data_IF_155002012588
#
_entry.id   IF_155002012588
#
_cell.length_a   1.000
_cell.length_b   1.000
_cell.length_c   1.000
_cell.angle_alpha   90.00
_cell.angle_beta   90.00
_cell.angle_gamma   90.00
#
_symmetry.space_group_name_H-M   'P 1'
#
loop_
_entity.id
_entity.type
_entity.pdbx_description
1 polymer ?
#
# COMPACT_ATOMS: atom_id res chain seq x y z
N UNK A 1 -15.35 1.15 2.26
CA UNK A 1 -14.88 2.80 2.26
C UNK A 1 -13.44 2.12 0.52
N UNK A 2 -13.71 3.16 -0.47
CA UNK A 2 -12.35 2.88 -1.72
C UNK A 2 -11.34 3.82 -1.32
N UNK A 3 -10.30 2.90 -2.12
CA UNK A 3 -8.89 3.29 -1.94
C UNK A 3 -8.59 3.12 -3.49
N UNK A 4 -7.43 3.59 -3.77
CA UNK A 4 -7.07 4.17 -5.04
C UNK A 4 -5.31 3.56 -4.98
N UNK A 5 -5.20 2.67 -6.20
CA UNK A 5 -4.03 1.57 -6.07
C UNK A 5 -3.42 2.54 -7.64
N UNK A 6 -2.28 3.29 -7.73
CA UNK A 6 -1.52 3.62 -8.45
C UNK A 6 -0.65 2.47 -9.06
N UNK A 7 -0.52 2.15 -10.29
CA UNK A 7 0.49 1.24 -10.41
C UNK A 7 1.53 1.75 -11.63
N UNK A 8 2.55 1.15 -11.73
CA UNK A 8 3.55 1.62 -12.46
C UNK A 8 3.50 1.94 -13.55
N UNK A 9 2.91 1.79 -14.46
CA UNK A 9 2.38 2.32 -15.50
C UNK A 9 1.83 2.92 -15.56
N UNK A 10 1.15 4.10 -14.60
CA UNK A 10 0.20 4.75 -14.62
C UNK A 10 -1.28 4.89 -14.36
N UNK A 11 -1.46 3.55 -14.98
CA UNK A 11 -3.18 3.39 -14.20
C UNK A 11 -3.71 3.26 -12.98
N UNK A 12 -4.22 4.01 -12.97
CA UNK A 12 -5.66 3.93 -11.70
C UNK A 12 -6.61 2.84 -11.62
N UNK A 13 -6.23 2.25 -10.07
CA UNK A 13 -7.33 1.12 -10.06
C UNK A 13 -8.29 1.68 -8.63
N UNK A 14 -9.29 1.58 -8.77
CA UNK A 14 -10.45 1.86 -7.63
C UNK A 14 -11.09 1.20 -6.71
N UNK A 15 -10.94 0.42 -5.91
CA UNK A 15 -11.47 -0.32 -4.84
C UNK A 15 -11.27 -1.06 -3.33
N UNK A 16 -11.65 -2.09 -3.33
CA UNK A 16 -11.36 -2.21 -1.89
C UNK A 16 -9.98 -2.91 -1.52
N UNK A 17 -8.99 -2.34 -0.30
CA UNK A 17 -8.13 -3.41 -0.39
C UNK A 17 -8.46 -3.99 0.52
N UNK A 18 -8.54 -5.59 0.28
CA UNK A 18 -8.82 -6.64 1.25
C UNK A 18 -7.79 -7.16 2.42
N UNK A 19 -6.56 -6.86 1.85
CA UNK A 19 -5.33 -7.33 2.75
C UNK A 19 -5.61 -6.21 4.12
N UNK A 20 -4.94 -7.03 5.36
CA UNK A 20 -6.23 -6.21 6.44
C UNK A 20 -4.62 -5.52 7.41
N UNK A 21 -3.28 -5.78 7.48
CA UNK A 21 -2.52 -5.68 7.79
C UNK A 21 -1.28 -5.51 7.03
N UNK A 22 0.01 -4.96 7.13
CA UNK A 22 0.79 -4.81 6.16
C UNK A 22 2.13 -4.90 7.61
N UNK A 23 3.03 -5.40 7.08
CA UNK A 23 4.24 -5.22 8.37
C UNK A 23 5.57 -4.40 7.00
N UNK A 24 6.62 -3.47 7.88
CA UNK A 24 7.35 -3.37 7.28
C UNK A 24 8.55 -3.70 8.41
N UNK A 25 9.84 -4.14 7.34
CA UNK A 25 11.20 -4.30 7.85
C UNK A 25 11.66 -3.23 7.87
N UNK A 26 11.72 -2.51 8.64
CA UNK A 26 13.28 -1.27 8.70
C UNK A 26 14.67 -1.28 9.27
N UNK A 27 15.35 -0.99 9.53
CA UNK A 27 17.03 -1.11 9.50
C UNK A 27 16.63 -1.73 11.33
N UNK A 28 15.81 -1.19 12.08
CA UNK A 28 16.00 -1.46 13.02
C UNK A 28 14.68 -2.38 13.88
N UNK A 29 13.36 -2.67 13.12
CA UNK A 29 12.69 -3.33 13.97
C UNK A 29 11.64 -4.24 12.87
N UNK A 30 10.86 -4.83 12.59
CA UNK A 30 10.05 -5.32 11.92
C UNK A 30 8.45 -4.90 12.75
N UNK A 31 7.56 -4.02 12.44
CA UNK A 31 6.62 -3.37 12.91
C UNK A 31 5.40 -3.66 11.93
N UNK A 32 4.37 -4.29 12.02
CA UNK A 32 2.87 -4.63 11.50
C UNK A 32 1.92 -3.79 11.83
N UNK A 33 1.26 -2.66 11.56
CA UNK A 33 0.11 -1.96 11.08
C UNK A 33 -1.16 -2.54 10.75
N UNK A 34 -2.20 -2.74 10.91
CA UNK A 34 -3.68 -2.63 10.32
C UNK A 34 -3.84 -1.58 9.39
N UNK A 35 -4.50 -2.17 7.83
CA UNK A 35 -4.56 -0.77 7.09
C UNK A 35 -5.41 -0.13 7.58
N UNK A 36 -5.97 0.10 8.39
CA UNK A 36 -6.79 1.54 9.24
C UNK A 36 -5.49 2.49 9.55
N UNK A 37 -4.63 2.08 10.14
CA UNK A 37 -3.65 2.99 10.52
C UNK A 37 -2.81 3.49 9.66
N UNK A 38 -3.20 3.42 8.56
CA UNK A 38 -1.81 3.61 7.34
C UNK A 38 -3.11 4.41 6.31
N UNK A 39 -2.20 5.49 6.22
CA UNK A 39 -2.39 6.93 5.27
C UNK A 39 -2.42 6.64 3.53
N UNK A 40 -0.96 5.72 3.26
CA UNK A 40 -0.49 5.18 1.94
C UNK A 40 0.93 4.41 2.15
N UNK A 41 1.07 3.71 1.51
CA UNK A 41 2.17 3.03 1.41
C UNK A 41 2.58 3.46 -0.39
N UNK A 42 4.00 3.90 -0.28
CA UNK A 42 4.90 4.01 -1.91
C UNK A 42 5.54 2.57 -2.02
N UNK A 43 5.73 1.79 -2.52
CA UNK A 43 6.81 1.01 -3.37
C UNK A 43 7.87 1.65 -3.96
N UNK A 44 8.99 0.85 -3.38
CA UNK A 44 10.32 0.96 -4.94
C UNK A 44 10.32 1.99 -5.83
N UNK A 45 10.69 2.77 -6.00
CA UNK A 45 10.55 2.79 -7.34
C UNK A 45 11.80 3.83 -7.49
N UNK A 46 12.44 4.05 -7.74
CA UNK A 46 14.05 4.59 -7.62
C UNK A 46 13.86 5.18 -8.79
N UNK A 47 14.19 6.66 -8.92
CA UNK A 47 15.49 7.50 -8.08
C UNK A 47 14.22 7.75 -6.77
N UNK A 48 13.36 8.01 -6.98
CA UNK A 48 11.98 8.94 -5.93
C UNK A 48 12.16 8.25 -4.39
N UNK A 49 12.03 7.04 -4.46
CA UNK A 49 11.68 5.99 -3.46
C UNK A 49 12.58 4.67 -3.85
N UNK A 50 14.03 5.00 -3.03
CA UNK A 50 14.68 4.03 -2.67
C UNK A 50 14.47 2.73 -2.28
N UNK A 51 13.60 2.98 -0.99
CA UNK A 51 12.95 1.77 -0.77
C UNK A 51 11.58 1.85 -0.45
N UNK A 52 10.42 0.92 -0.16
CA UNK A 52 9.11 1.48 0.44
C UNK A 52 9.20 2.75 1.78
N UNK A 53 7.94 2.93 1.72
CA UNK A 53 7.50 3.95 2.50
C UNK A 53 6.35 3.68 3.02
N UNK A 54 6.03 4.00 4.07
CA UNK A 54 4.74 3.93 4.74
C UNK A 54 4.57 5.16 5.55
N UNK A 55 3.92 6.10 5.38
CA UNK A 55 3.22 6.85 6.16
C UNK A 55 1.62 6.52 7.19
N UNK A 56 1.55 6.32 8.22
CA UNK A 56 1.09 6.20 9.40
C UNK A 56 -0.37 7.49 9.81
N UNK A 57 -1.27 6.91 10.21
CA UNK A 57 -2.43 8.40 10.79
C UNK A 57 -1.76 8.92 11.81
N UNK A 58 -0.49 8.50 12.48
CA UNK A 58 -0.35 9.04 13.91
C UNK A 58 1.01 10.00 13.10
N UNK A 59 1.19 10.45 11.74
CA UNK A 59 2.30 10.81 11.01
C UNK A 59 3.50 10.77 10.82
N UNK A 60 3.93 9.59 11.79
CA UNK A 60 5.18 8.91 11.20
C UNK A 60 5.17 8.12 10.06
N UNK A 61 6.62 8.32 9.45
CA UNK A 61 7.15 7.82 7.88
C UNK A 61 7.97 7.08 7.98
N UNK A 62 7.52 5.57 8.08
CA UNK A 62 8.48 4.78 7.75
C UNK A 62 9.12 3.92 6.05
N UNK A 63 10.45 3.89 6.54
CA UNK A 63 11.17 2.97 5.38
C UNK A 63 11.63 1.71 5.47
N UNK A 64 11.36 1.27 4.31
CA UNK A 64 11.95 -0.26 4.67
C UNK A 64 11.36 -1.33 3.61
N UNK A 65 11.50 -2.46 4.11
CA UNK A 65 10.75 -3.35 2.86
C UNK A 65 9.49 -3.57 3.82
N UNK A 66 8.16 -3.58 2.71
CA UNK A 66 6.99 -3.93 3.10
C UNK A 66 6.69 -5.11 2.45
N UNK A 67 5.78 -5.92 3.43
CA UNK A 67 4.89 -7.27 3.36
C UNK A 67 3.62 -7.13 3.96
N UNK A 68 2.57 -7.74 3.28
CA UNK A 68 2.95 -8.78 2.55
C UNK A 68 3.43 -8.36 0.45
N UNK A 69 4.01 -9.45 -0.03
CA UNK A 69 4.39 -8.65 -1.15
C UNK A 69 3.36 -8.60 -2.25
N UNK A 70 2.51 -8.98 -1.86
CA UNK A 70 0.43 -8.88 -2.44
C UNK A 70 -0.25 -8.01 -1.96
N UNK A 71 -0.72 -7.61 -2.66
CA UNK A 71 -2.16 -6.81 -2.38
C UNK A 71 -3.74 -7.01 -2.81
N UNK A 72 -4.37 -7.69 -2.35
CA UNK A 72 -5.56 -8.24 -2.81
C UNK A 72 -6.59 -7.17 -2.45
N UNK A 73 -7.37 -6.82 -3.80
CA UNK A 73 -8.00 -5.38 -4.46
C UNK A 73 -9.43 -6.13 -5.00
N UNK A 74 -10.80 -5.62 -4.35
CA UNK A 74 -11.34 -6.00 -5.03
C UNK A 74 -12.27 -4.89 -5.89
N UNK A 75 -11.91 -4.69 -6.78
CA UNK A 75 -12.64 -3.55 -7.73
C UNK A 75 -13.55 -3.13 -7.29
N UNK A 76 -13.95 -1.62 -7.84
CA UNK A 76 -15.10 -1.15 -7.81
C UNK A 76 -15.99 -1.63 -9.01
N UNK A 77 -15.46 -1.11 -9.98
CA UNK A 77 -16.35 -1.50 -11.29
C UNK A 77 -16.82 -2.33 -11.96
N UNK A 78 -15.97 -3.68 -11.11
CA UNK A 78 -16.65 -5.39 -12.10
C UNK A 78 -16.96 -6.30 -10.81
N UNK A 79 -16.46 -5.55 -9.51
CA UNK A 79 -16.43 -6.54 -8.04
C UNK A 79 -15.44 -7.56 -7.97
N UNK A 80 -15.24 -7.71 -9.04
CA UNK A 80 -13.56 -8.77 -9.64
C UNK A 80 -12.23 -8.50 -8.19
N UNK A 81 -12.43 -9.49 -7.72
CA UNK A 81 -10.95 -9.51 -6.93
C UNK A 81 -9.13 -9.48 -7.67
N UNK A 82 -8.73 -8.77 -7.88
CA UNK A 82 -7.26 -9.17 -8.36
C UNK A 82 -6.57 -9.24 -7.27
N UNK A 83 -5.32 -9.84 -7.88
CA UNK A 83 -4.23 -10.02 -6.82
C UNK A 83 -2.95 -9.58 -7.14
N UNK A 84 -2.22 -8.50 -6.06
CA UNK A 84 -1.59 -7.51 -7.81
C UNK A 84 -0.01 -7.62 -6.54
N UNK A 85 1.05 -7.88 -7.45
CA UNK A 85 2.28 -8.01 -6.72
C UNK A 85 2.58 -6.20 -6.61
N UNK A 86 3.40 -6.14 -5.42
CA UNK A 86 4.04 -4.95 -5.13
C UNK A 86 4.98 -4.11 -6.35
N UNK A 87 5.63 -5.02 -7.00
CA UNK A 87 6.13 -5.08 -7.88
C UNK A 87 5.62 -3.89 -8.87
N UNK A 88 4.34 -4.38 -9.22
CA UNK A 88 3.09 -3.61 -10.10
C UNK A 88 2.79 -2.48 -9.52
N UNK A 89 2.78 -2.15 -7.96
CA UNK A 89 2.41 -0.91 -7.77
C UNK A 89 2.77 0.21 -7.51
N UNK A 90 2.75 1.60 -7.51
CA UNK A 90 3.47 2.14 -7.18
C UNK A 90 3.08 3.16 -5.84
N UNK A 91 1.92 2.94 -5.85
CA UNK A 91 1.34 3.78 -4.46
C UNK A 91 -0.27 2.77 -4.11
N UNK A 92 -0.63 2.66 -3.20
CA UNK A 92 -1.62 2.87 -1.94
C UNK A 92 -2.13 3.29 -1.15
N UNK A 93 -2.75 4.74 -1.78
CA UNK A 93 -3.75 4.80 -0.98
C UNK A 93 -5.08 4.91 0.02
N UNK A 94 -4.57 4.56 1.24
CA UNK A 94 -6.20 4.54 2.01
C UNK A 94 -7.10 5.52 2.47
N UNK A 95 -8.23 5.83 1.71
CA UNK A 95 -9.36 6.91 2.18
C UNK A 95 -10.57 6.74 3.68
N UNK A 96 -9.77 5.53 4.14
CA UNK A 96 -10.31 5.49 4.92
C UNK A 96 -10.45 6.67 6.22
N UNK A 97 -9.61 7.46 5.67
CA UNK A 97 -9.10 8.98 7.04
C UNK A 97 -10.38 10.50 6.86
N UNK A 98 -11.91 10.15 6.68
CA UNK A 98 -12.92 10.90 7.33
C UNK A 98 -13.18 10.59 7.79
#
# INVERSE_FOLDING_TARGET
>A
MAHIIILRNGETLTGQVTTREFSIKTSYAELTFKKNEIVHIHFENPPQFTQDEMLLLASDVLKGVVSPATVTIKLETSGQTVKLSKEKIHTVMFLDSV
#
